data_IF_370808382687
#
_entry.id   IF_370808382687
#
_cell.length_a   1.000
_cell.length_b   1.000
_cell.length_c   1.000
_cell.angle_alpha   90.00
_cell.angle_beta   90.00
_cell.angle_gamma   90.00
#
_symmetry.space_group_name_H-M   'P 1'
#
loop_
_entity.id
_entity.type
_entity.pdbx_description
1 polymer ?
#
# COMPACT_ATOMS: atom_id res chain seq x y z
N UNK A 1 -5.38 13.90 5.44
CA UNK A 1 -4.89 12.87 5.17
C UNK A 1 -4.96 11.76 5.04
N UNK A 2 -5.32 11.21 4.88
CA UNK A 2 -5.82 9.94 4.92
C UNK A 2 -5.49 8.55 4.32
N UNK A 3 -5.29 7.78 6.04
CA UNK A 3 -4.68 6.34 5.60
C UNK A 3 -5.55 5.29 5.54
N UNK A 4 -5.54 4.43 4.85
CA UNK A 4 -5.82 3.28 4.62
C UNK A 4 -5.61 2.27 4.81
N UNK A 5 -6.02 1.32 5.33
CA UNK A 5 -5.64 -0.40 6.03
C UNK A 5 -5.85 -1.21 4.91
N UNK A 6 -4.82 -1.75 4.47
CA UNK A 6 -5.24 -2.62 3.67
C UNK A 6 -4.51 -3.98 4.12
N UNK A 7 -5.16 -5.04 3.92
CA UNK A 7 -4.85 -6.96 4.07
C UNK A 7 -4.02 -7.32 3.38
N UNK A 8 -3.07 -7.76 3.92
CA UNK A 8 -2.41 -8.49 2.80
C UNK A 8 -2.81 -9.75 2.45
N UNK A 9 -2.87 -10.04 1.16
CA UNK A 9 -3.67 -11.18 0.45
C UNK A 9 -2.33 -12.20 -0.19
N UNK A 10 -1.43 -11.42 -0.85
CA UNK A 10 0.04 -11.88 -1.47
C UNK A 10 1.08 -11.46 -0.84
N UNK A 11 1.55 -12.23 0.25
CA UNK A 11 3.47 -11.61 0.36
C UNK A 11 4.38 -12.20 -0.57
N UNK A 12 4.96 -11.41 -1.86
CA UNK A 12 5.96 -11.79 -2.16
C UNK A 12 7.43 -11.33 -1.89
N UNK A 13 8.75 -11.79 -2.88
CA UNK A 13 9.68 -11.16 -2.36
C UNK A 13 10.03 -9.55 -2.71
N UNK A 14 9.55 -9.39 -4.03
CA UNK A 14 9.31 -7.59 -4.50
C UNK A 14 8.35 -7.13 -4.46
N UNK A 15 7.25 -7.86 -3.83
CA UNK A 15 5.58 -6.99 -4.07
C UNK A 15 4.83 -7.87 -3.09
N UNK A 16 4.00 -6.60 -3.02
CA UNK A 16 3.00 -7.25 -1.92
C UNK A 16 1.42 -6.92 -2.83
N UNK A 17 1.00 -8.32 -2.28
CA UNK A 17 -0.54 -7.73 -2.80
C UNK A 17 -1.77 -7.42 -1.90
N UNK A 18 -2.15 -6.19 -1.66
CA UNK A 18 -3.12 -6.15 -0.32
C UNK A 18 -4.54 -5.46 -0.69
N UNK A 19 -5.70 -5.41 -0.19
CA UNK A 19 -6.76 -5.41 -0.52
C UNK A 19 -7.14 -4.03 0.50
N UNK A 20 -7.23 -3.00 -0.45
CA UNK A 20 -7.31 -1.32 0.15
C UNK A 20 -7.91 -1.01 -0.87
N UNK A 21 -9.00 0.02 -0.85
CA UNK A 21 -9.64 1.17 -1.68
C UNK A 21 -8.61 2.36 -2.02
N UNK A 22 -7.66 1.62 -2.39
CA UNK A 22 -6.59 2.83 -3.55
C UNK A 22 -6.95 2.92 -4.74
N UNK A 23 -7.54 4.08 -4.90
CA UNK A 23 -7.80 4.53 -6.60
C UNK A 23 -5.91 4.89 -7.30
N UNK A 24 -5.04 5.44 -6.67
CA UNK A 24 -3.94 5.84 -7.05
C UNK A 24 -2.72 4.95 -7.03
N UNK A 25 -1.75 4.99 -7.99
CA UNK A 25 -0.74 4.32 -7.40
C UNK A 25 0.43 5.60 -7.27
N UNK A 26 1.66 5.32 -6.77
CA UNK A 26 2.69 6.06 -6.40
C UNK A 26 2.29 6.43 -4.88
N UNK A 27 1.27 5.93 -4.11
CA UNK A 27 1.27 6.04 -2.88
C UNK A 27 1.73 5.27 -1.79
N UNK A 28 2.07 6.09 -0.64
CA UNK A 28 4.04 5.41 0.20
C UNK A 28 3.07 4.04 1.10
N UNK A 29 3.20 3.03 1.25
CA UNK A 29 2.56 1.96 1.65
C UNK A 29 4.05 1.97 3.13
N UNK A 30 3.15 1.85 4.10
CA UNK A 30 3.98 1.44 5.66
C UNK A 30 3.58 0.25 6.30
N UNK A 31 4.06 0.05 7.37
CA UNK A 31 3.80 -1.15 8.34
C UNK A 31 2.74 -0.08 9.60
N UNK A 32 2.11 -0.96 10.04
CA UNK A 32 1.18 -0.19 11.78
C UNK A 32 2.17 0.74 12.34
N UNK A 33 3.42 -0.12 12.44
CA UNK A 33 4.33 0.44 13.24
C UNK A 33 4.85 1.89 12.67
N UNK A 34 4.60 2.05 11.37
CA UNK A 34 5.21 3.19 10.52
C UNK A 34 6.29 3.08 9.94
N UNK A 35 6.84 2.22 9.68
CA UNK A 35 8.21 1.73 8.92
C UNK A 35 7.44 1.99 7.28
N UNK A 36 8.30 2.25 6.67
CA UNK A 36 8.40 2.67 5.12
C UNK A 36 8.70 1.24 4.41
N UNK A 37 7.14 0.53 3.96
CA UNK A 37 7.47 -0.56 2.65
C UNK A 37 7.86 -0.31 1.59
N UNK A 38 7.20 0.57 0.76
CA UNK A 38 7.39 0.73 -1.00
C UNK A 38 6.18 1.44 -1.18
N UNK A 39 5.86 1.51 -2.21
CA UNK A 39 4.54 2.46 -3.15
C UNK A 39 4.19 1.41 -3.98
N UNK A 40 2.58 2.12 -3.85
CA UNK A 40 1.52 1.60 -4.62
C UNK A 40 2.25 1.85 -5.91
N UNK A 41 2.23 0.20 -6.81
CA UNK A 41 2.50 0.10 -8.37
C UNK A 41 1.39 0.48 -9.08
N UNK A 42 0.40 -0.64 -8.76
CA UNK A 42 -0.53 -0.69 -9.19
C UNK A 42 -1.66 -1.13 -8.61
N UNK A 43 -3.46 -0.58 -9.11
CA UNK A 43 -4.15 -0.97 -8.39
C UNK A 43 -5.14 -1.83 -9.68
N UNK A 44 -5.55 -2.93 -9.32
CA UNK A 44 -5.98 -3.74 -10.68
C UNK A 44 -7.33 -4.49 -9.31
N UNK A 45 -8.19 -5.32 -10.02
CA UNK A 45 -9.19 -5.96 -9.78
C UNK A 45 -10.14 -5.21 -9.79
N UNK A 46 -11.55 -5.89 -9.13
CA UNK A 46 -12.49 -5.09 -9.17
C UNK A 46 -13.08 -4.29 -8.40
N UNK A 47 -14.04 -2.89 -8.96
CA UNK A 47 -13.91 -1.48 -8.69
C UNK A 47 -14.68 -1.87 -6.54
N UNK A 48 -15.13 -2.91 -6.15
CA UNK A 48 -15.53 -2.54 -4.91
C UNK A 48 -14.64 -3.15 -4.38
N UNK A 49 -13.60 -4.01 -4.52
CA UNK A 49 -12.47 -4.94 -3.54
C UNK A 49 -11.57 -4.65 -4.50
N UNK A 50 -10.75 -3.83 -4.95
CA UNK A 50 -9.71 -3.02 -5.85
C UNK A 50 -8.33 -4.32 -4.71
N UNK A 51 -7.37 -4.56 -5.59
CA UNK A 51 -6.43 -5.33 -5.22
C UNK A 51 -5.28 -4.58 -5.26
N UNK A 52 -4.50 -3.81 -4.68
CA UNK A 52 -3.45 -2.76 -4.40
C UNK A 52 -1.96 -3.53 -4.60
N UNK A 53 -0.99 -3.83 -5.72
CA UNK A 53 0.53 -3.96 -5.85
C UNK A 53 1.46 -3.14 -5.16
N UNK A 54 2.21 -3.36 -4.34
CA UNK A 54 2.73 -2.51 -3.71
C UNK A 54 4.31 -3.01 -3.64
N UNK A 55 5.44 -2.19 -4.33
CA UNK A 55 6.44 -1.90 -4.77
C UNK A 55 7.57 -1.83 -3.67
N UNK A 56 8.12 -3.18 -3.05
CA UNK A 56 8.86 -3.51 -1.74
C UNK A 56 9.80 -2.27 -1.82
N UNK A 57 10.39 -1.34 -1.53
CA UNK A 57 11.31 -0.35 -1.61
C UNK A 57 12.52 -0.97 -0.39
N UNK A 58 12.06 -1.18 0.53
CA UNK A 58 12.63 -1.58 2.05
C UNK A 58 12.39 -2.85 2.60
N UNK A 59 13.43 -2.83 3.40
CA UNK A 59 13.45 -4.43 3.97
C UNK A 59 12.53 -3.95 5.32
N UNK A 60 11.22 -4.85 5.19
CA UNK A 60 10.29 -4.58 6.39
C UNK A 60 10.10 -5.81 7.43
N UNK A 61 9.54 -6.43 8.63
CA UNK A 61 9.78 -7.00 8.48
C UNK A 61 8.73 -8.48 8.84
N UNK A 62 7.40 -8.04 7.59
CA UNK A 62 7.04 -9.57 7.26
C UNK A 62 6.54 -10.07 8.10
N UNK A 63 6.23 -9.67 9.40
CA UNK A 63 5.99 -10.10 10.29
C UNK A 63 4.06 -9.25 10.24
N UNK A 64 3.91 -8.76 9.82
CA UNK A 64 2.21 -7.99 9.68
C UNK A 64 1.68 -8.66 8.50
N UNK A 65 0.49 -8.61 9.31
CA UNK A 65 -0.90 -9.29 7.99
C UNK A 65 -1.67 -7.64 7.65
N UNK A 66 -1.61 -6.70 7.54
CA UNK A 66 -2.03 -5.46 7.47
C UNK A 66 -0.68 -4.52 6.87
N UNK A 67 -1.04 -3.55 5.74
CA UNK A 67 -0.28 -2.81 5.40
C UNK A 67 -0.92 -1.33 5.11
N UNK A 68 -0.75 0.10 5.87
CA UNK A 68 -1.37 1.48 6.01
C UNK A 68 -0.70 2.50 4.99
N UNK A 69 -1.43 2.34 3.57
CA UNK A 69 -1.55 2.95 2.53
C UNK A 69 -1.69 4.46 2.69
N UNK A 70 -0.39 5.33 2.71
CA UNK A 70 -0.98 6.88 2.78
C UNK A 70 -1.01 7.74 1.92
N UNK A 71 -2.31 8.38 1.33
CA UNK A 71 -2.65 9.27 0.46
C UNK A 71 -2.46 10.53 0.64
N UNK A 72 -1.15 10.48 -0.20
CA UNK A 72 -0.78 11.78 -0.08
C UNK A 72 -1.26 12.83 -0.92
N UNK A 73 -1.84 13.30 -0.68
CA UNK A 73 -2.54 14.43 -1.73
C UNK A 73 -1.66 15.91 -1.92
N UNK A 74 -0.97 15.53 -2.42
CA UNK A 74 0.42 16.85 -3.10
C UNK A 74 -0.56 18.19 -2.97
N UNK A 75 -0.96 17.97 -2.63
CA UNK A 75 -0.75 19.00 -2.82
C UNK A 75 -0.93 19.76 -2.74
N UNK A 76 -0.46 19.81 -2.81
CA UNK A 76 -0.71 20.22 -2.50
C UNK A 76 0.05 21.27 -3.13
N UNK A 77 -0.19 21.85 -3.34
CA UNK A 77 -0.24 22.31 -4.36
C UNK A 77 0.15 22.52 -3.94
N UNK A 78 0.10 22.80 -4.18
CA UNK A 78 0.31 24.01 -4.37
C UNK A 78 0.21 23.55 -4.82
#
# INVERSE_FOLDING_TARGET
MKSMKGKIVCLGEKYIIVRARVRRTGEKAYTPSGKYVGRVSRVFGPVEKPYVKIKIERKWGRKVSEIIIRGERGGRKK
#
